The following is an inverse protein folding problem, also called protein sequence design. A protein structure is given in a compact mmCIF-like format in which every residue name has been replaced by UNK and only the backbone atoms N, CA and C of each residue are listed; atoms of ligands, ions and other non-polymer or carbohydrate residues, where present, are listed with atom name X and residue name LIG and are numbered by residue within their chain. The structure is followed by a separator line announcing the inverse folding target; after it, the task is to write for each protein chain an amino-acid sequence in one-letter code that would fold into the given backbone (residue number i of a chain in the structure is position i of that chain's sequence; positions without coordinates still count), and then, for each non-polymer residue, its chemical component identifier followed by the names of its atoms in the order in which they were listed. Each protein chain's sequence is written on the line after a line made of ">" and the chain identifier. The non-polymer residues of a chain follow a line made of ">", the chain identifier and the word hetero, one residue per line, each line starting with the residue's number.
data_IF_167843217684
#
_entry.id   IF_167843217684
#
_cell.length_a   1.000
_cell.length_b   1.000
_cell.length_c   1.000
_cell.angle_alpha   90.00
_cell.angle_beta   90.00
_cell.angle_gamma   90.00
#
_symmetry.space_group_name_H-M   'P 1'
#
loop_
_entity.id
_entity.type
_entity.pdbx_description
1 polymer ?
#
# COMPACT_ATOMS: atom_id res chain seq x y z
N UNK A 1 36.07 -39.29 32.26
CA UNK A 1 36.70 -37.72 31.24
C UNK A 1 35.30 -37.90 30.12
N UNK A 2 34.01 -38.34 30.90
CA UNK A 2 33.21 -38.45 29.73
C UNK A 2 32.00 -37.40 30.64
N UNK A 3 31.92 -36.64 31.57
CA UNK A 3 30.92 -36.31 31.45
C UNK A 3 30.84 -34.73 31.17
N UNK A 4 32.32 -34.37 31.48
CA UNK A 4 32.91 -33.11 30.75
C UNK A 4 32.33 -32.63 29.24
N UNK A 5 32.59 -33.94 28.46
CA UNK A 5 32.58 -33.59 27.21
C UNK A 5 30.61 -33.82 26.72
N UNK A 6 30.12 -34.69 27.43
CA UNK A 6 28.66 -34.58 27.66
C UNK A 6 28.11 -33.19 27.93
N UNK A 7 28.38 -32.18 28.79
CA UNK A 7 27.95 -31.04 28.88
C UNK A 7 28.16 -29.84 28.11
N UNK A 8 29.57 -30.45 27.13
CA UNK A 8 29.94 -29.36 26.65
C UNK A 8 28.77 -29.88 25.21
N UNK A 9 28.97 -30.95 24.84
CA UNK A 9 28.15 -31.40 23.54
C UNK A 9 26.79 -30.87 23.83
N UNK A 10 25.95 -31.00 25.06
CA UNK A 10 24.39 -30.49 25.50
C UNK A 10 24.40 -28.86 25.68
N UNK A 11 25.99 -28.29 25.88
CA UNK A 11 25.36 -26.60 26.03
C UNK A 11 25.48 -26.18 24.26
N UNK A 12 26.48 -27.00 23.41
CA UNK A 12 26.28 -26.32 22.09
C UNK A 12 24.99 -27.14 21.29
N UNK A 13 25.02 -27.81 21.77
CA UNK A 13 23.46 -28.11 21.28
C UNK A 13 21.96 -27.05 21.55
N UNK A 14 22.13 -26.85 22.77
CA UNK A 14 21.43 -25.60 23.45
C UNK A 14 21.29 -24.83 22.75
N UNK A 15 22.22 -24.33 22.70
CA UNK A 15 23.05 -22.65 22.07
C UNK A 15 22.64 -22.85 20.74
N UNK A 16 22.79 -24.18 19.68
CA UNK A 16 22.66 -24.32 18.54
C UNK A 16 20.79 -24.00 18.43
N UNK A 17 20.10 -24.74 19.23
CA UNK A 17 19.28 -24.52 19.26
C UNK A 17 18.30 -23.56 19.05
N UNK A 18 18.69 -22.28 19.92
CA UNK A 18 18.50 -20.98 20.72
C UNK A 18 18.90 -20.48 19.21
N UNK A 19 20.20 -20.67 18.61
CA UNK A 19 20.01 -19.50 17.24
C UNK A 19 19.40 -19.46 16.31
N UNK A 20 19.05 -21.29 16.25
CA UNK A 20 17.69 -21.59 15.30
C UNK A 20 16.56 -20.97 15.63
N UNK A 21 15.81 -20.94 17.08
CA UNK A 21 14.81 -19.87 17.13
C UNK A 21 14.61 -18.57 17.26
N UNK A 22 15.81 -17.97 17.38
CA UNK A 22 15.82 -16.69 17.30
C UNK A 22 16.04 -16.67 15.42
N UNK A 23 16.78 -17.47 14.80
CA UNK A 23 16.53 -16.90 13.02
C UNK A 23 15.45 -16.98 13.01
N UNK A 24 14.63 -18.40 13.31
CA UNK A 24 12.82 -18.64 12.94
C UNK A 24 12.09 -17.20 13.71
N UNK A 25 12.26 -17.01 14.37
CA UNK A 25 11.79 -15.48 14.74
C UNK A 25 12.04 -14.28 13.95
N UNK A 26 13.34 -14.15 13.95
CA UNK A 26 13.72 -12.89 12.55
C UNK A 26 12.74 -13.42 11.50
N UNK A 27 12.65 -14.44 10.86
CA UNK A 27 12.47 -15.02 9.34
C UNK A 27 10.66 -15.14 9.01
N UNK A 28 9.97 -15.06 10.46
CA UNK A 28 8.62 -14.84 10.88
C UNK A 28 7.85 -14.17 12.00
N UNK A 29 8.37 -12.69 11.22
CA UNK A 29 8.15 -11.90 12.52
C UNK A 29 5.90 -11.47 12.86
N UNK A 30 6.24 -11.46 13.87
CA UNK A 30 4.77 -11.67 14.32
C UNK A 30 4.63 -10.30 14.83
N UNK A 31 4.35 -9.05 13.50
CA UNK A 31 4.23 -7.98 13.42
C UNK A 31 2.98 -7.12 12.82
N UNK A 32 2.39 -6.15 12.92
CA UNK A 32 1.14 -5.88 12.01
C UNK A 32 1.47 -5.65 10.46
N UNK A 33 1.00 -5.70 9.33
CA UNK A 33 0.59 -5.58 8.17
C UNK A 33 1.54 -3.61 7.96
N UNK A 34 1.13 -2.69 8.52
CA UNK A 34 1.35 -1.56 8.30
C UNK A 34 2.82 -1.74 9.00
N UNK A 35 3.40 -2.47 9.93
CA UNK A 35 4.55 -2.54 10.28
C UNK A 35 5.87 -3.07 9.35
N UNK A 36 4.96 -4.24 8.49
CA UNK A 36 5.94 -5.06 8.00
C UNK A 36 6.48 -4.11 6.79
N UNK A 37 4.97 -3.76 6.01
CA UNK A 37 5.06 -3.00 4.72
C UNK A 37 6.06 -1.63 5.13
N UNK A 38 5.88 -0.47 5.96
CA UNK A 38 7.24 0.27 6.02
C UNK A 38 8.05 -0.02 6.24
N UNK A 39 8.46 -0.91 7.69
CA UNK A 39 9.76 -0.89 8.26
C UNK A 39 10.57 -2.32 7.88
N UNK A 40 10.09 -3.40 7.23
CA UNK A 40 10.87 -4.55 6.66
C UNK A 40 10.45 -4.58 5.16
N UNK A 41 9.51 -4.16 4.79
CA UNK A 41 9.33 -4.30 3.20
C UNK A 41 9.42 -3.08 2.24
N UNK A 42 9.63 -1.99 3.09
CA UNK A 42 9.93 -0.51 2.96
C UNK A 42 9.20 0.04 1.16
N UNK A 43 7.86 -0.46 1.47
CA UNK A 43 6.64 -0.56 0.42
C UNK A 43 5.64 0.75 0.63
N UNK A 44 5.38 1.13 1.93
CA UNK A 44 4.78 2.25 2.08
C UNK A 44 5.94 3.37 2.25
N UNK A 45 5.15 4.83 1.65
CA UNK A 45 6.00 5.77 1.94
C UNK A 45 5.71 6.48 3.39
N UNK A 46 4.85 6.16 3.98
CA UNK A 46 4.31 7.26 5.15
C UNK A 46 4.32 6.30 6.66
N UNK A 47 4.89 6.00 7.61
CA UNK A 47 4.44 5.66 8.76
C UNK A 47 3.12 6.43 9.54
N UNK A 48 2.16 5.34 9.61
CA UNK A 48 1.25 6.24 11.00
C UNK A 48 1.01 5.27 12.36
N UNK A 49 1.52 5.32 13.34
CA UNK A 49 1.64 4.72 14.54
C UNK A 49 0.59 3.88 15.31
N UNK A 50 -0.21 2.99 14.98
CA UNK A 50 -0.71 1.90 15.34
C UNK A 50 -1.90 1.91 14.39
N UNK A 51 -1.72 1.96 13.48
CA UNK A 51 -2.26 1.89 12.36
C UNK A 51 -2.75 0.75 11.94
N UNK A 52 -3.71 0.37 10.93
CA UNK A 52 -3.82 -0.52 10.05
C UNK A 52 -4.12 -0.36 8.52
N UNK A 53 -3.84 -1.62 7.82
CA UNK A 53 -4.05 -1.41 6.18
C UNK A 53 -5.14 -1.29 5.63
N UNK A 54 -6.14 -1.42 6.70
CA UNK A 54 -7.63 -1.14 6.49
C UNK A 54 -8.24 -0.15 5.85
N UNK A 55 -8.41 0.14 4.92
CA UNK A 55 -9.71 1.27 4.20
C UNK A 55 -11.26 0.98 4.16
N UNK A 56 -11.51 2.07 4.83
CA UNK A 56 -12.96 1.86 4.49
C UNK A 56 -13.69 2.58 3.47
N UNK A 57 -14.59 1.67 2.84
CA UNK A 57 -15.19 1.79 1.37
C UNK A 57 -15.80 3.29 1.79
N UNK A 58 -15.44 4.15 1.19
CA UNK A 58 -16.54 5.70 1.60
C UNK A 58 -15.66 6.88 1.75
N UNK A 59 -14.55 6.27 2.64
CA UNK A 59 -13.87 7.02 3.11
C UNK A 59 -13.09 8.12 2.67
N UNK A 60 -12.79 9.66 2.09
CA UNK A 60 -11.57 10.19 1.45
C UNK A 60 -10.35 10.41 2.21
N UNK A 61 -9.67 9.78 1.40
CA UNK A 61 -8.16 9.75 1.79
C UNK A 61 -7.52 11.50 0.97
N UNK A 62 -7.31 12.60 2.21
CA UNK A 62 -6.91 14.01 2.12
C UNK A 62 -5.36 13.03 1.99
N UNK A 63 -4.92 13.67 0.90
CA UNK A 63 -3.42 13.41 0.28
C UNK A 63 -2.79 14.71 0.75
N UNK A 64 -3.44 15.46 1.09
CA UNK A 64 -2.52 17.19 1.16
C UNK A 64 -1.71 16.95 2.88
N UNK A 65 -1.86 15.50 3.39
CA UNK A 65 -1.58 15.00 4.50
C UNK A 65 -0.52 13.25 4.06
N UNK A 66 0.45 13.14 4.94
CA UNK A 66 1.24 12.43 5.00
C UNK A 66 -0.07 10.88 5.15
N UNK A 67 -0.17 9.94 4.39
CA UNK A 67 -1.16 8.89 3.98
C UNK A 67 -0.61 7.26 4.08
N UNK A 68 -0.67 6.33 5.27
CA UNK A 68 -0.32 5.41 5.36
C UNK A 68 -0.48 4.37 4.36
N UNK A 69 -1.25 4.48 2.95
CA UNK A 69 -1.96 3.92 2.19
C UNK A 69 -0.89 3.63 0.90
N UNK A 70 -0.18 5.10 0.79
CA UNK A 70 0.82 5.45 -0.05
C UNK A 70 2.20 4.27 -0.55
N UNK A 71 2.21 4.07 -1.64
CA UNK A 71 3.17 3.08 -1.72
C UNK A 71 5.03 4.09 -1.64
N UNK A 72 5.69 3.42 -1.76
CA UNK A 72 7.24 4.41 -1.29
C UNK A 72 7.57 4.50 -2.82
N UNK A 73 7.16 4.02 -3.73
CA UNK A 73 7.49 4.56 -5.20
C UNK A 73 6.22 5.50 -5.47
N UNK A 74 7.14 6.66 -6.59
CA UNK A 74 6.26 7.51 -7.19
C UNK A 74 5.64 8.66 -6.53
N UNK A 75 5.90 8.77 -4.58
CA UNK A 75 5.03 9.89 -4.43
C UNK A 75 6.27 10.78 -3.68
N UNK A 76 6.04 11.83 -3.94
CA UNK A 76 6.81 12.51 -2.94
C UNK A 76 6.80 12.69 -1.75
N UNK A 77 8.03 12.57 -1.01
CA UNK A 77 8.45 12.83 0.45
C UNK A 77 7.95 13.61 1.20
N UNK A 78 7.23 15.14 1.01
CA UNK A 78 6.47 15.87 1.26
C UNK A 78 5.27 16.58 0.87
N UNK A 79 3.90 15.70 1.33
CA UNK A 79 2.69 16.82 1.13
C UNK A 79 2.43 18.24 0.86
N UNK A 80 2.09 18.81 -0.16
CA UNK A 80 1.55 20.09 -0.12
C UNK A 80 0.30 20.48 -0.34
N UNK A 81 0.06 21.72 0.14
CA UNK A 81 -1.71 22.01 -0.43
C UNK A 81 -2.56 21.67 -1.09
N UNK A 82 -1.59 21.53 -2.70
CA UNK A 82 -1.95 21.28 -4.05
C UNK A 82 -2.36 19.58 -4.08
N UNK A 83 -1.96 19.04 -2.85
CA UNK A 83 -1.88 17.67 -2.84
C UNK A 83 -0.26 16.51 -2.27
N UNK A 84 -0.18 15.51 -2.76
CA UNK A 84 0.79 14.79 -3.02
C UNK A 84 1.31 14.83 -4.45
N UNK A 85 3.16 15.37 -4.78
CA UNK A 85 3.28 14.64 -6.21
C UNK A 85 3.44 12.98 -6.09
N UNK A 86 2.90 13.03 -7.45
CA UNK A 86 2.86 11.27 -8.24
C UNK A 86 3.25 11.80 -9.07
N UNK A 87 4.84 11.33 -9.23
CA UNK A 87 5.74 11.17 -10.09
C UNK A 87 6.15 9.87 -11.01
N UNK A 88 5.95 9.48 -12.01
CA UNK A 88 6.44 8.14 -12.19
C UNK A 88 5.64 6.68 -12.03
N UNK A 89 6.39 5.79 -11.19
CA UNK A 89 4.84 4.87 -10.78
C UNK A 89 4.73 4.91 -9.32
N UNK A 90 3.29 4.99 -8.79
CA UNK A 90 2.95 4.57 -7.57
C UNK A 90 1.73 3.79 -7.13
N UNK A 91 1.22 3.96 -6.49
CA UNK A 91 0.14 3.28 -5.91
C UNK A 91 -0.42 3.35 -4.56
N UNK A 92 -1.35 2.78 -4.27
CA UNK A 92 -2.30 2.32 -2.71
C UNK A 92 -1.99 1.21 -2.23
N UNK A 93 -1.82 0.94 -1.32
CA UNK A 93 -1.55 -0.31 -0.66
C UNK A 93 -2.96 -0.30 0.28
N UNK A 94 -3.84 -1.20 0.65
CA UNK A 94 -4.86 -1.51 1.23
C UNK A 94 -5.79 -2.47 1.50
N UNK A 95 -6.29 -2.64 2.59
CA UNK A 95 -7.15 -3.95 3.31
C UNK A 95 -8.73 -3.78 3.00
N UNK A 96 -9.35 -4.75 2.45
CA UNK A 96 -10.58 -3.95 2.31
C UNK A 96 -11.82 -5.00 3.83
N UNK A 97 -12.17 -4.37 4.11
CA UNK A 97 -13.08 -4.93 5.78
C UNK A 97 -13.78 -6.09 5.41
N UNK A 98 -13.89 -7.02 5.95
CA UNK A 98 -14.78 -8.13 5.78
C UNK A 98 -15.72 -8.02 5.13
N UNK A 99 -16.30 -7.26 5.60
CA UNK A 99 -17.27 -6.65 5.26
C UNK A 99 -18.13 -6.37 3.71
N UNK A 100 -16.72 -5.66 3.47
CA UNK A 100 -16.78 -5.47 1.70
C UNK A 100 -15.44 -6.61 0.76
N UNK A 101 -16.15 -7.93 1.32
CA UNK A 101 -15.12 -8.79 0.74
C UNK A 101 -15.67 -9.08 -0.19
N UNK A 102 -14.58 -9.45 -1.70
CA UNK A 102 -15.12 -9.75 -3.19
C UNK A 102 -16.08 -8.79 -3.06
N UNK A 103 -16.11 -7.56 -3.71
CA UNK A 103 -16.95 -6.76 -4.54
C UNK A 103 -16.67 -6.92 -5.72
N UNK A 104 -17.52 -6.88 -6.43
CA UNK A 104 -17.97 -6.88 -7.95
C UNK A 104 -17.31 -5.75 -8.67
N UNK A 105 -17.53 -4.85 -8.03
CA UNK A 105 -17.11 -3.25 -8.63
C UNK A 105 -16.14 -2.30 -7.45
N UNK A 106 -15.21 -1.75 -7.69
CA UNK A 106 -14.25 -0.87 -7.06
C UNK A 106 -14.30 0.42 -7.93
N UNK A 107 -15.17 1.49 -7.23
CA UNK A 107 -15.15 2.89 -7.95
C UNK A 107 -14.11 3.69 -7.08
N UNK A 108 -12.96 4.20 -7.86
CA UNK A 108 -12.04 4.84 -7.16
C UNK A 108 -12.88 6.84 -8.12
N UNK A 109 -12.78 7.56 -6.99
CA UNK A 109 -13.16 9.04 -7.02
C UNK A 109 -11.61 9.73 -6.39
N UNK A 110 -11.25 10.46 -7.49
CA UNK A 110 -10.04 10.96 -7.20
C UNK A 110 -10.38 12.25 -8.06
N UNK A 111 -9.85 13.32 -6.34
CA UNK A 111 -9.46 15.14 -7.56
C UNK A 111 -7.62 15.27 -7.37
N UNK A 112 -7.43 15.60 -8.85
CA UNK A 112 -6.03 15.92 -9.11
C UNK A 112 -5.44 16.97 -9.42
N UNK A 113 -4.88 17.77 -9.34
CA UNK A 113 -4.42 19.27 -9.88
C UNK A 113 -3.49 18.94 -11.07
N UNK A 114 -3.95 18.98 -12.24
CA UNK A 114 -2.66 18.98 -13.09
C UNK A 114 -1.75 19.95 -13.48
N UNK A 115 -0.81 20.07 -13.94
CA UNK A 115 0.25 21.05 -13.94
C UNK A 115 -0.13 21.68 -15.82
N UNK A 116 -1.13 20.64 -16.47
CA UNK A 116 -1.16 20.58 -17.95
C UNK A 116 -2.51 20.16 -18.74
N UNK A 117 -3.30 20.52 -19.16
CA UNK A 117 -4.35 19.54 -19.79
C UNK A 117 -3.63 18.78 -20.92
N UNK A 118 -4.58 17.38 -20.62
CA UNK A 118 -4.55 15.98 -21.61
C UNK A 118 -3.28 15.37 -20.51
N UNK A 119 -2.75 15.46 -19.19
CA UNK A 119 -1.64 14.88 -18.58
C UNK A 119 -2.50 13.55 -18.17
N UNK A 120 -2.00 12.71 -18.72
CA UNK A 120 -1.65 11.06 -18.44
C UNK A 120 -1.90 10.60 -16.58
N UNK A 121 -2.87 9.91 -16.62
CA UNK A 121 -2.73 8.95 -15.43
C UNK A 121 -3.21 7.37 -15.87
N UNK A 122 -2.10 6.84 -15.39
CA UNK A 122 -2.77 5.04 -15.66
C UNK A 122 -2.91 4.64 -14.51
N UNK A 123 -4.11 3.63 -14.41
CA UNK A 123 -4.46 3.27 -13.15
C UNK A 123 -4.53 1.52 -13.35
N UNK A 124 -4.12 0.66 -12.72
CA UNK A 124 -4.17 -0.36 -12.45
C UNK A 124 -4.59 -1.51 -11.69
N UNK A 125 -5.33 -2.53 -11.57
CA UNK A 125 -5.66 -3.02 -10.53
C UNK A 125 -5.57 -4.51 -11.05
N UNK A 126 -4.66 -5.33 -10.04
CA UNK A 126 -4.57 -6.50 -10.27
C UNK A 126 -3.74 -7.25 -10.91
N UNK A 127 -4.04 -8.10 -11.67
CA UNK A 127 -3.11 -8.20 -13.21
C UNK A 127 -3.58 -8.03 -14.24
N UNK A 128 -4.87 -8.72 -14.51
CA UNK A 128 -5.17 -7.68 -15.51
C UNK A 128 -6.19 -6.62 -16.05
N UNK A 129 -6.17 -5.49 -15.00
CA UNK A 129 -7.08 -4.60 -15.39
C UNK A 129 -5.95 -3.13 -15.69
N UNK A 130 -6.22 -2.56 -16.64
CA UNK A 130 -5.78 -1.46 -16.84
C UNK A 130 -6.61 -0.17 -17.59
N UNK A 131 -6.40 1.06 -16.90
CA UNK A 131 -6.90 2.23 -17.71
C UNK A 131 -5.94 3.11 -17.61
N UNK A 132 -6.62 4.11 -18.57
CA UNK A 132 -5.61 5.57 -18.70
C UNK A 132 -6.66 6.56 -19.27
N UNK A 133 -6.46 7.84 -18.22
CA UNK A 133 -7.33 8.61 -17.95
C UNK A 133 -6.41 9.76 -18.57
N UNK A 134 -7.27 10.71 -19.42
CA UNK A 134 -6.54 11.88 -19.86
C UNK A 134 -7.13 13.06 -18.75
N UNK A 135 -6.29 14.27 -17.83
CA UNK A 135 -6.95 15.11 -17.21
C UNK A 135 -7.30 16.25 -18.12
N UNK A 136 -8.33 16.82 -18.28
CA UNK A 136 -9.48 17.67 -19.30
C UNK A 136 -8.80 19.04 -19.63
N UNK A 137 -8.01 19.12 -18.41
CA UNK A 137 -7.72 20.79 -17.74
C UNK A 137 -6.54 20.86 -17.05
N UNK A 138 -5.38 21.76 -17.45
CA UNK A 138 -4.82 22.35 -15.99
C UNK A 138 -5.53 22.73 -15.05
N UNK A 139 -5.18 22.93 -13.99
CA UNK A 139 -5.70 22.91 -12.45
C UNK A 139 -6.47 21.23 -12.07
N UNK A 140 -7.31 21.46 -11.48
CA UNK A 140 -7.86 20.68 -10.72
C UNK A 140 -9.12 19.78 -11.55
N UNK A 141 -8.79 18.47 -11.62
CA UNK A 141 -9.43 17.50 -12.14
C UNK A 141 -10.04 16.61 -10.98
N UNK A 142 -11.59 16.55 -11.49
CA UNK A 142 -12.23 15.47 -10.81
C UNK A 142 -12.70 14.06 -11.71
N UNK A 143 -12.09 12.69 -11.16
CA UNK A 143 -11.90 11.85 -12.18
C UNK A 143 -12.83 10.75 -11.33
N UNK A 144 -13.56 9.90 -12.03
CA UNK A 144 -14.27 8.82 -11.53
C UNK A 144 -13.88 7.63 -12.29
N UNK A 145 -13.63 6.59 -12.01
CA UNK A 145 -13.05 5.30 -12.42
C UNK A 145 -14.14 4.08 -11.51
N UNK A 146 -14.74 3.39 -12.26
CA UNK A 146 -14.90 1.66 -12.00
C UNK A 146 -13.83 0.91 -12.74
N UNK A 147 -13.50 0.03 -11.44
CA UNK A 147 -12.97 -0.98 -11.73
C UNK A 147 -13.40 -2.20 -11.36
N UNK A 148 -12.87 -3.24 -11.79
CA UNK A 148 -13.55 -4.59 -11.71
C UNK A 148 -12.58 -5.17 -10.52
N UNK A 149 -13.57 -5.73 -9.53
CA UNK A 149 -13.38 -5.95 -8.15
C UNK A 149 -13.45 -7.47 -7.67
N UNK A 150 -12.61 -8.61 -8.89
CA UNK A 150 -12.83 -9.48 -8.77
C UNK A 150 -11.27 -10.17 -8.21
N UNK A 151 -10.55 -9.38 -8.35
CA UNK A 151 -8.87 -9.27 -8.01
C UNK A 151 -8.81 -9.21 -6.67
N UNK A 152 -10.06 -7.85 -6.08
CA UNK A 152 -9.99 -7.41 -4.51
C UNK A 152 -10.09 -8.68 -3.41
N UNK A 153 -8.91 -8.52 -2.44
CA UNK A 153 -9.24 -9.49 -1.37
C UNK A 153 -9.53 -8.58 -0.16
N UNK A 154 -9.87 -8.82 0.72
CA UNK A 154 -10.42 -8.79 2.31
C UNK A 154 -9.51 -9.25 3.18
N UNK A 155 -8.54 -10.37 2.68
CA UNK A 155 -7.21 -10.68 3.86
C UNK A 155 -6.19 -9.83 4.44
N UNK A 156 -6.18 -9.35 5.78
CA UNK A 156 -5.86 -9.22 6.34
C UNK A 156 -3.99 -8.99 5.96
N UNK A 157 -3.79 -10.09 5.60
CA UNK A 157 -2.60 -10.35 5.37
C UNK A 157 -2.08 -10.01 3.96
N UNK A 158 -2.77 -9.59 3.05
CA UNK A 158 -2.91 -9.73 2.03
C UNK A 158 -2.87 -8.17 0.91
N UNK A 159 -2.67 -6.89 1.32
CA UNK A 159 -3.12 -6.03 0.74
C UNK A 159 -2.94 -6.00 -0.57
N UNK A 160 -4.30 -5.21 -0.82
CA UNK A 160 -4.43 -5.20 -2.36
C UNK A 160 -3.51 -3.87 -2.82
N UNK A 161 -3.59 -3.93 -4.19
CA UNK A 161 -2.57 -2.94 -4.94
C UNK A 161 -3.49 -2.14 -5.97
N UNK A 162 -3.99 -0.75 -5.95
CA UNK A 162 -4.18 -0.02 -6.98
C UNK A 162 -2.91 0.75 -7.04
N UNK A 163 -2.38 0.22 -8.06
CA UNK A 163 -0.85 1.30 -9.24
C UNK A 163 -1.71 2.20 -10.03
N UNK A 164 -0.73 3.01 -9.98
CA UNK A 164 -1.42 4.65 -10.26
C UNK A 164 0.33 4.67 -11.13
N UNK A 165 0.37 5.68 -12.13
CA UNK A 165 1.25 5.87 -13.14
C UNK A 165 1.26 7.16 -13.64
N UNK A 166 2.00 7.93 -13.45
CA UNK A 166 1.82 9.59 -14.43
C UNK A 166 3.13 9.76 -15.18
N UNK A 167 3.15 9.99 -16.01
CA UNK A 167 4.66 10.18 -16.82
C UNK A 167 4.25 11.71 -16.68
N UNK A 168 3.87 12.18 -16.51
CA UNK A 168 4.18 13.90 -16.60
C UNK A 168 3.93 13.80 -14.36
N UNK A 169 4.31 14.68 -13.95
CA UNK A 169 3.95 14.88 -12.56
C UNK A 169 2.60 15.47 -12.70
N UNK A 170 1.70 14.70 -11.43
CA UNK A 170 0.35 15.78 -10.97
C UNK A 170 0.46 15.34 -9.24
N UNK A 171 -0.24 16.15 -8.88
CA UNK A 171 -0.99 16.33 -7.87
C UNK A 171 -2.13 15.97 -7.45
N UNK A 172 -2.15 14.53 -6.43
CA UNK A 172 -3.11 14.09 -6.22
C UNK A 172 -3.47 14.58 -4.73
N UNK A 173 -4.89 15.32 -4.56
CA UNK A 173 -5.13 15.98 -3.70
C UNK A 173 -6.04 14.99 -2.42
N UNK A 174 -7.00 14.49 -3.41
CA UNK A 174 -7.49 13.07 -2.37
C UNK A 174 -7.71 12.00 -3.36
N UNK A 175 -8.43 10.75 -2.68
CA UNK A 175 -9.00 9.88 -3.35
C UNK A 175 -9.76 9.09 -2.28
N UNK A 176 -11.47 8.62 -2.66
CA UNK A 176 -12.33 7.80 -2.37
C UNK A 176 -12.35 6.63 -3.11
N UNK A 177 -11.95 5.27 -2.61
CA UNK A 177 -12.59 4.38 -2.97
C UNK A 177 -13.87 3.65 -2.80
N UNK A 178 -14.48 3.41 -2.90
CA UNK A 178 -16.36 2.87 -3.19
C UNK A 178 -16.42 1.36 -3.71
N UNK A 179 -17.08 0.47 -2.78
CA UNK A 179 -17.67 -1.09 -3.79
C UNK A 179 -18.76 -0.87 -3.70
N UNK A 180 -18.78 -2.03 -4.70
CA UNK A 180 -20.10 -2.24 -4.85
C UNK A 180 -20.31 -4.24 -4.95
N UNK A 181 -21.36 -4.42 -4.31
CA UNK A 181 -21.52 -5.35 -4.13
C UNK A 181 -22.46 -6.20 -4.75
#
# INVERSE_FOLDING_TARGET
>A
MTYKKFGFLTAILALSGFYLYTLYLAAHPNVSLAYKLYYLEGKTRFWEHNSSMTYQPGNELNLTKPSRFLSSEGWAKKPSDEGTLLSGQGGLYFVLPQQAANPDQLTVHARINSPQAGALLKVALGHDFTTTVKLAKAGINEIRLSLPGDSLTADPKHPNFLALSAPTPINVQSVRLTVAQ
#
